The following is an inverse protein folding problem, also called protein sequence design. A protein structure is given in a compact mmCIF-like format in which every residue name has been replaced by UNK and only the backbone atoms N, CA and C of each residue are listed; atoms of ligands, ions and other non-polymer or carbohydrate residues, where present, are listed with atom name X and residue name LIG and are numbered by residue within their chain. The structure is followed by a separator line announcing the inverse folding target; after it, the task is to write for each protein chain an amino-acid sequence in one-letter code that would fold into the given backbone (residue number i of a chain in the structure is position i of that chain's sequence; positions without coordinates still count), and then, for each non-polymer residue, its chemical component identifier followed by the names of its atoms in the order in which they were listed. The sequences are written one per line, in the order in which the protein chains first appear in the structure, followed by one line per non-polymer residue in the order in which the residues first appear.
data_IF_332050913539
#
_entry.id   IF_332050913539
#
_cell.length_a   1.000
_cell.length_b   1.000
_cell.length_c   1.000
_cell.angle_alpha   90.00
_cell.angle_beta   90.00
_cell.angle_gamma   90.00
#
_symmetry.space_group_name_H-M   'P 1'
#
loop_
_entity.id
_entity.type
_entity.pdbx_description
1 polymer ?
2 non-polymer ?
3 water ?
#
# COMPACT_ATOMS: atom_id res chain seq x y z
N UNK A 12 -8.39 17.72 -14.32
CA UNK A 12 -8.58 19.12 -13.95
C UNK A 12 -7.46 19.59 -13.03
N UNK A 13 -7.26 20.91 -12.97
CA UNK A 13 -6.28 21.52 -12.09
C UNK A 13 -6.87 22.78 -11.47
N UNK A 14 -6.29 23.21 -10.36
CA UNK A 14 -6.76 24.38 -9.67
C UNK A 14 -8.03 24.19 -8.86
N UNK A 15 -8.42 22.95 -8.60
CA UNK A 15 -9.61 22.66 -7.82
C UNK A 15 -9.32 21.55 -6.81
N UNK A 16 -9.93 21.66 -5.64
CA UNK A 16 -9.83 20.65 -4.60
C UNK A 16 -11.22 20.05 -4.36
N UNK A 17 -11.30 18.73 -4.36
CA UNK A 17 -12.56 18.01 -4.16
C UNK A 17 -12.40 17.15 -2.91
N UNK A 18 -12.81 17.70 -1.76
CA UNK A 18 -12.78 16.99 -0.49
C UNK A 18 -14.19 16.55 -0.18
N UNK A 19 -14.43 15.24 -0.21
CA UNK A 19 -15.76 14.70 -0.01
C UNK A 19 -16.61 14.78 -1.26
N UNK A 20 -17.39 15.85 -1.40
CA UNK A 20 -18.20 16.05 -2.57
C UNK A 20 -18.25 17.50 -3.00
N UNK A 21 -17.50 18.36 -2.30
CA UNK A 21 -17.49 19.78 -2.56
C UNK A 21 -16.20 20.15 -3.29
N UNK A 22 -16.35 20.72 -4.49
CA UNK A 22 -15.22 21.22 -5.26
C UNK A 22 -14.95 22.68 -4.87
N UNK A 23 -13.69 23.00 -4.62
CA UNK A 23 -13.28 24.32 -4.18
C UNK A 23 -12.30 24.93 -5.17
N UNK A 24 -12.60 26.16 -5.60
CA UNK A 24 -11.63 26.94 -6.38
C UNK A 24 -10.45 27.27 -5.48
N UNK A 25 -9.29 26.68 -5.78
CA UNK A 25 -8.13 26.82 -4.90
C UNK A 25 -6.88 27.03 -5.73
N UNK A 26 -5.87 27.61 -5.07
CA UNK A 26 -4.54 27.76 -5.62
C UNK A 26 -3.55 27.23 -4.60
N UNK A 27 -2.27 27.21 -4.98
CA UNK A 27 -1.24 26.66 -4.08
C UNK A 27 -1.09 27.53 -2.84
N UNK A 28 -1.33 28.85 -2.97
CA UNK A 28 -1.22 29.74 -1.83
C UNK A 28 -2.38 29.59 -0.84
N UNK A 29 -3.42 28.85 -1.21
CA UNK A 29 -4.54 28.58 -0.31
C UNK A 29 -4.26 27.42 0.64
N UNK A 30 -3.05 26.87 0.63
CA UNK A 30 -2.67 25.75 1.48
C UNK A 30 -1.53 26.19 2.39
N UNK A 31 -1.58 25.75 3.65
CA UNK A 31 -0.57 26.07 4.64
C UNK A 31 0.32 24.85 4.87
N UNK A 32 1.61 25.01 4.66
CA UNK A 32 2.55 23.90 4.80
C UNK A 32 2.76 23.59 6.28
N UNK A 33 2.38 22.37 6.69
CA UNK A 33 2.52 21.94 8.07
C UNK A 33 3.74 21.04 8.29
N UNK A 34 4.63 20.97 7.32
CA UNK A 34 5.84 20.18 7.44
C UNK A 34 5.83 18.96 6.51
N UNK A 35 7.01 18.37 6.37
CA UNK A 35 7.21 17.23 5.50
C UNK A 35 6.87 15.94 6.24
N UNK A 36 6.35 14.97 5.48
CA UNK A 36 6.00 13.66 6.01
C UNK A 36 6.96 12.63 5.41
N UNK A 37 7.76 12.00 6.27
CA UNK A 37 8.71 10.99 5.84
C UNK A 37 9.75 11.50 4.87
N UNK A 43 8.97 13.47 -1.83
CA UNK A 43 8.66 14.59 -0.95
C UNK A 43 7.15 14.85 -0.90
N UNK A 44 6.52 14.43 0.19
CA UNK A 44 5.08 14.59 0.41
C UNK A 44 4.88 15.53 1.58
N UNK A 45 4.18 16.63 1.33
CA UNK A 45 3.92 17.63 2.37
C UNK A 45 2.58 17.36 3.04
N UNK A 46 2.52 17.71 4.33
CA UNK A 46 1.26 17.78 5.06
C UNK A 46 0.80 19.24 5.04
N UNK A 47 -0.33 19.51 4.40
CA UNK A 47 -0.80 20.87 4.23
C UNK A 47 -2.25 20.99 4.65
N UNK A 48 -2.64 22.19 5.07
CA UNK A 48 -3.98 22.48 5.54
C UNK A 48 -4.64 23.48 4.59
N UNK A 49 -5.84 23.13 4.12
CA UNK A 49 -6.63 24.01 3.27
C UNK A 49 -7.23 25.11 4.14
N UNK A 50 -6.79 26.36 3.92
CA UNK A 50 -7.22 27.46 4.78
C UNK A 50 -8.70 27.76 4.63
N UNK A 51 -9.29 27.44 3.47
CA UNK A 51 -10.69 27.80 3.24
C UNK A 51 -11.64 26.93 4.06
N UNK A 52 -11.25 25.69 4.36
CA UNK A 52 -12.10 24.76 5.10
C UNK A 52 -11.47 24.21 6.36
N UNK A 53 -10.14 24.20 6.48
CA UNK A 53 -9.48 23.55 7.58
C UNK A 53 -9.10 22.11 7.33
N UNK A 54 -9.43 21.57 6.16
CA UNK A 54 -9.05 20.20 5.83
C UNK A 54 -7.54 20.08 5.74
N UNK A 55 -7.00 19.00 6.30
CA UNK A 55 -5.58 18.69 6.21
C UNK A 55 -5.40 17.58 5.18
N UNK A 56 -4.56 17.84 4.18
CA UNK A 56 -4.36 16.92 3.07
C UNK A 56 -2.87 16.65 2.90
N UNK A 57 -2.57 15.61 2.12
CA UNK A 57 -1.21 15.29 1.72
C UNK A 57 -0.95 15.86 0.34
N UNK A 58 0.17 16.54 0.17
CA UNK A 58 0.51 17.21 -1.07
C UNK A 58 1.89 16.75 -1.51
N UNK A 59 1.97 16.15 -2.69
CA UNK A 59 3.25 15.78 -3.31
C UNK A 59 3.66 16.88 -4.28
N UNK A 60 4.91 17.32 -4.17
CA UNK A 60 5.44 18.41 -4.98
C UNK A 60 6.42 17.85 -6.01
N UNK A 61 6.16 18.13 -7.28
CA UNK A 61 7.03 17.73 -8.38
C UNK A 61 7.61 18.98 -9.00
N UNK A 62 8.91 19.22 -8.79
CA UNK A 62 9.57 20.38 -9.35
C UNK A 62 9.91 20.12 -10.81
N UNK A 63 9.62 21.10 -11.68
CA UNK A 63 9.92 20.93 -13.09
C UNK A 63 11.42 20.88 -13.36
N UNK A 64 12.23 21.41 -12.45
CA UNK A 64 13.68 21.36 -12.57
C UNK A 64 14.27 20.11 -11.93
N UNK A 65 13.44 19.19 -11.46
CA UNK A 65 13.91 17.98 -10.81
C UNK A 65 14.43 16.97 -11.82
N UNK A 66 14.70 15.77 -11.30
CA UNK A 66 15.22 14.70 -12.14
C UNK A 66 14.17 14.24 -13.15
N UNK A 67 14.60 14.07 -14.40
CA UNK A 67 13.69 13.65 -15.45
C UNK A 67 13.16 12.24 -15.21
N UNK A 68 13.94 11.39 -14.55
CA UNK A 68 13.48 10.03 -14.27
C UNK A 68 12.37 10.02 -13.22
N UNK A 69 12.53 10.81 -12.16
CA UNK A 69 11.51 10.86 -11.12
C UNK A 69 10.22 11.49 -11.65
N UNK A 70 10.33 12.60 -12.37
CA UNK A 70 9.14 13.28 -12.89
C UNK A 70 8.43 12.44 -13.93
N UNK A 71 9.15 11.54 -14.60
CA UNK A 71 8.50 10.68 -15.60
C UNK A 71 7.56 9.68 -14.94
N UNK A 72 8.01 9.06 -13.85
CA UNK A 72 7.18 8.08 -13.16
C UNK A 72 6.08 8.73 -12.34
N UNK A 73 6.32 9.93 -11.81
CA UNK A 73 5.31 10.62 -11.03
C UNK A 73 4.11 10.98 -11.90
N UNK A 74 4.36 11.48 -13.11
CA UNK A 74 3.27 11.76 -14.03
C UNK A 74 2.59 10.48 -14.51
N UNK A 75 3.32 9.36 -14.55
CA UNK A 75 2.73 8.11 -14.99
C UNK A 75 1.79 7.54 -13.94
N UNK A 76 2.20 7.55 -12.67
CA UNK A 76 1.35 7.02 -11.61
C UNK A 76 0.16 7.94 -11.35
N UNK A 77 0.36 9.26 -11.44
CA UNK A 77 -0.75 10.19 -11.30
C UNK A 77 -1.84 9.92 -12.33
N UNK A 78 -1.43 9.54 -13.55
CA UNK A 78 -2.41 9.14 -14.56
C UNK A 78 -3.25 7.97 -14.06
N UNK A 79 -2.62 6.99 -13.41
CA UNK A 79 -3.36 5.86 -12.87
C UNK A 79 -4.18 6.29 -11.66
N UNK A 80 -3.62 7.14 -10.81
CA UNK A 80 -4.33 7.59 -9.61
C UNK A 80 -5.61 8.33 -10.01
N UNK A 81 -5.51 9.22 -11.00
CA UNK A 81 -6.69 9.94 -11.47
C UNK A 81 -7.69 9.00 -12.12
N UNK A 82 -7.24 7.87 -12.66
CA UNK A 82 -8.12 6.88 -13.25
C UNK A 82 -8.69 5.91 -12.23
N UNK A 83 -8.19 5.91 -11.00
CA UNK A 83 -8.61 4.99 -9.96
C UNK A 83 -9.57 5.61 -8.96
N UNK A 84 -10.43 6.53 -9.41
CA UNK A 84 -11.36 7.19 -8.52
C UNK A 84 -12.47 6.26 -8.04
N UNK A 85 -12.70 5.15 -8.73
CA UNK A 85 -13.74 4.20 -8.38
C UNK A 85 -13.23 3.03 -7.54
N UNK A 86 -11.96 3.03 -7.17
CA UNK A 86 -11.40 1.97 -6.34
C UNK A 86 -11.25 2.46 -4.91
N UNK A 87 -11.95 1.88 -3.94
CA UNK A 87 -11.85 2.35 -2.55
C UNK A 87 -10.59 1.89 -1.83
N UNK A 88 -9.72 1.13 -2.50
CA UNK A 88 -8.51 0.60 -1.87
C UNK A 88 -7.24 1.24 -2.45
N UNK A 89 -7.37 2.42 -3.05
CA UNK A 89 -6.25 3.16 -3.60
C UNK A 89 -6.35 4.60 -3.12
N UNK A 90 -5.21 5.17 -2.72
CA UNK A 90 -5.19 6.56 -2.26
C UNK A 90 -5.72 7.47 -3.35
N UNK A 91 -6.68 8.31 -2.98
CA UNK A 91 -7.39 9.14 -3.94
C UNK A 91 -6.71 10.50 -4.10
N UNK A 92 -6.89 11.10 -5.27
CA UNK A 92 -6.35 12.41 -5.58
C UNK A 92 -7.47 13.45 -5.46
N UNK A 93 -7.22 14.49 -4.67
CA UNK A 93 -8.20 15.57 -4.50
C UNK A 93 -8.07 16.65 -5.56
N UNK A 94 -6.95 16.71 -6.26
CA UNK A 94 -6.75 17.74 -7.25
C UNK A 94 -5.27 17.98 -7.46
N UNK A 95 -4.99 18.85 -8.43
CA UNK A 95 -3.62 19.20 -8.79
C UNK A 95 -3.50 20.71 -8.94
N UNK A 96 -2.32 21.22 -8.58
CA UNK A 96 -1.97 22.63 -8.77
C UNK A 96 -0.72 22.69 -9.64
N UNK A 97 -0.82 23.39 -10.76
CA UNK A 97 0.29 23.51 -11.71
C UNK A 97 0.72 24.96 -11.74
N UNK A 98 1.94 25.22 -11.29
CA UNK A 98 2.55 26.54 -11.36
C UNK A 98 3.61 26.55 -12.46
N UNK A 99 4.24 27.71 -12.65
CA UNK A 99 5.26 27.82 -13.69
C UNK A 99 6.54 27.08 -13.36
N UNK A 100 6.70 26.62 -12.11
CA UNK A 100 7.90 25.90 -11.70
C UNK A 100 7.64 24.60 -10.96
N UNK A 101 6.39 24.29 -10.62
CA UNK A 101 6.09 23.12 -9.80
C UNK A 101 4.75 22.53 -10.20
N UNK A 102 4.53 21.28 -9.78
CA UNK A 102 3.25 20.61 -9.89
C UNK A 102 2.93 20.01 -8.52
N UNK A 103 1.87 20.51 -7.90
CA UNK A 103 1.45 20.04 -6.59
C UNK A 103 0.27 19.09 -6.76
N UNK A 104 0.38 17.89 -6.21
CA UNK A 104 -0.65 16.86 -6.33
C UNK A 104 -1.25 16.67 -4.95
N UNK A 105 -2.50 17.11 -4.78
CA UNK A 105 -3.19 16.96 -3.51
C UNK A 105 -3.72 15.54 -3.38
N UNK A 106 -3.37 14.87 -2.28
CA UNK A 106 -3.73 13.49 -2.08
C UNK A 106 -4.48 13.33 -0.76
N UNK A 107 -5.27 12.26 -0.69
CA UNK A 107 -5.97 11.90 0.54
C UNK A 107 -4.96 11.59 1.65
N UNK A 108 -5.09 12.28 2.77
CA UNK A 108 -4.16 12.13 3.87
C UNK A 108 -4.48 10.88 4.67
N UNK A 109 -3.54 9.95 4.73
CA UNK A 109 -3.67 8.73 5.52
C UNK A 109 -2.95 8.90 6.85
N UNK A 110 -3.04 7.88 7.70
CA UNK A 110 -2.38 7.91 8.98
C UNK A 110 -0.91 7.56 8.90
N UNK A 111 -0.60 6.31 8.57
CA UNK A 111 0.77 5.86 8.43
C UNK A 111 0.79 4.57 7.62
N UNK A 112 1.99 4.11 7.27
CA UNK A 112 2.14 2.90 6.49
C UNK A 112 2.26 1.68 7.41
N UNK A 113 2.17 0.50 6.80
CA UNK A 113 2.20 -0.74 7.57
C UNK A 113 3.58 -0.99 8.17
N UNK A 114 4.64 -0.49 7.52
CA UNK A 114 5.98 -0.69 8.06
C UNK A 114 6.17 0.10 9.36
N UNK A 115 5.62 1.33 9.42
CA UNK A 115 5.68 2.10 10.66
C UNK A 115 4.80 1.47 11.74
N UNK A 116 3.66 0.90 11.34
CA UNK A 116 2.81 0.21 12.29
C UNK A 116 3.52 -0.99 12.91
N UNK A 117 4.33 -1.70 12.11
CA UNK A 117 5.11 -2.81 12.63
C UNK A 117 6.16 -2.32 13.62
N UNK A 118 6.88 -1.25 13.26
CA UNK A 118 7.89 -0.70 14.16
C UNK A 118 7.26 -0.11 15.42
N UNK A 119 6.10 0.52 15.27
CA UNK A 119 5.41 1.06 16.45
C UNK A 119 4.86 -0.07 17.32
N UNK A 120 4.40 -1.16 16.71
CA UNK A 120 3.92 -2.29 17.48
C UNK A 120 5.04 -3.02 18.19
N UNK A 121 6.25 -3.00 17.61
CA UNK A 121 7.40 -3.76 18.13
C UNK A 121 7.05 -5.24 18.27
N UNK A 122 6.27 -5.76 17.32
CA UNK A 122 5.87 -7.14 17.33
C UNK A 122 4.91 -7.48 16.20
N UNK A 123 4.38 -8.69 16.22
CA UNK A 123 3.47 -9.11 15.15
C UNK A 123 2.17 -8.33 15.15
N UNK A 124 1.63 -8.13 13.95
CA UNK A 124 0.33 -7.49 13.77
C UNK A 124 -0.74 -8.58 13.76
N UNK A 125 -1.85 -8.39 14.48
CA UNK A 125 -2.85 -9.47 14.60
C UNK A 125 -3.39 -9.90 13.25
N UNK A 126 -3.86 -11.15 13.20
CA UNK A 126 -4.35 -11.72 11.94
C UNK A 126 -5.60 -11.00 11.44
N UNK A 127 -6.47 -10.58 12.37
CA UNK A 127 -7.70 -9.91 11.95
C UNK A 127 -7.41 -8.59 11.26
N UNK A 128 -6.31 -7.93 11.62
CA UNK A 128 -5.92 -6.70 10.93
C UNK A 128 -5.33 -7.04 9.56
N UNK A 129 -4.48 -8.07 9.51
CA UNK A 129 -3.91 -8.51 8.24
C UNK A 129 -4.97 -9.12 7.33
N UNK A 130 -6.09 -9.60 7.89
CA UNK A 130 -7.16 -10.10 7.05
C UNK A 130 -7.85 -8.99 6.27
N UNK A 131 -8.23 -7.91 6.97
CA UNK A 131 -8.76 -6.74 6.27
C UNK A 131 -7.73 -6.13 5.33
N UNK A 132 -6.46 -6.16 5.73
CA UNK A 132 -5.40 -5.65 4.88
C UNK A 132 -5.25 -6.49 3.63
N UNK A 133 -5.37 -7.82 3.76
CA UNK A 133 -5.24 -8.69 2.60
C UNK A 133 -6.37 -8.46 1.61
N UNK A 134 -7.60 -8.35 2.10
CA UNK A 134 -8.75 -8.11 1.22
C UNK A 134 -8.58 -6.80 0.46
N UNK A 135 -8.09 -5.76 1.14
CA UNK A 135 -7.95 -4.46 0.50
C UNK A 135 -6.85 -4.47 -0.56
N UNK A 136 -5.72 -5.11 -0.25
CA UNK A 136 -4.58 -5.06 -1.17
C UNK A 136 -4.85 -5.90 -2.42
N UNK A 137 -5.45 -7.08 -2.24
CA UNK A 137 -5.72 -7.95 -3.38
C UNK A 137 -6.71 -7.29 -4.33
N UNK A 138 -7.78 -6.69 -3.79
CA UNK A 138 -8.75 -6.02 -4.64
C UNK A 138 -8.15 -4.79 -5.31
N UNK A 139 -7.15 -4.16 -4.69
CA UNK A 139 -6.48 -3.05 -5.34
C UNK A 139 -5.62 -3.52 -6.50
N UNK A 140 -4.90 -4.63 -6.31
CA UNK A 140 -4.08 -5.18 -7.39
C UNK A 140 -4.96 -5.73 -8.51
N UNK A 141 -6.07 -6.38 -8.16
CA UNK A 141 -6.99 -6.88 -9.18
C UNK A 141 -7.64 -5.74 -9.95
N UNK A 142 -7.84 -4.59 -9.30
CA UNK A 142 -8.40 -3.44 -10.01
C UNK A 142 -7.38 -2.85 -10.99
N UNK A 143 -6.12 -2.76 -10.57
CA UNK A 143 -5.10 -2.19 -11.45
C UNK A 143 -4.87 -3.03 -12.69
N UNK A 144 -5.06 -4.35 -12.59
CA UNK A 144 -4.80 -5.23 -13.72
C UNK A 144 -5.97 -5.27 -14.69
N UNK A 145 -7.19 -5.43 -14.17
CA UNK A 145 -8.34 -5.60 -15.05
C UNK A 145 -8.74 -4.30 -15.72
N UNK A 146 -8.75 -3.20 -14.98
CA UNK A 146 -9.29 -1.95 -15.51
C UNK A 146 -8.23 -1.03 -16.11
N UNK A 147 -6.97 -1.18 -15.69
CA UNK A 147 -5.91 -0.31 -16.17
C UNK A 147 -4.73 -1.07 -16.79
N UNK A 148 -4.73 -2.40 -16.72
CA UNK A 148 -3.61 -3.16 -17.25
C UNK A 148 -2.30 -2.93 -16.53
N UNK A 149 -2.35 -2.49 -15.28
CA UNK A 149 -1.15 -2.19 -14.50
C UNK A 149 -0.86 -3.36 -13.57
N UNK A 150 0.39 -3.80 -13.55
CA UNK A 150 0.85 -4.84 -12.63
C UNK A 150 1.85 -4.19 -11.68
N UNK A 151 1.41 -3.96 -10.45
CA UNK A 151 2.21 -3.26 -9.44
C UNK A 151 3.41 -4.12 -9.05
N UNK A 152 4.57 -3.79 -9.61
CA UNK A 152 5.74 -4.64 -9.49
C UNK A 152 6.51 -4.43 -8.17
N UNK A 153 5.83 -3.95 -7.12
CA UNK A 153 6.46 -3.83 -5.81
C UNK A 153 5.46 -3.68 -4.68
N UNK A 154 4.96 -4.79 -4.13
CA UNK A 154 4.04 -4.75 -2.99
C UNK A 154 4.83 -5.03 -1.72
N UNK A 155 4.80 -4.08 -0.79
CA UNK A 155 5.56 -4.18 0.44
C UNK A 155 4.85 -3.37 1.52
N UNK A 156 5.15 -3.63 2.80
CA UNK A 156 4.44 -2.91 3.88
C UNK A 156 4.57 -1.40 3.80
N UNK A 157 5.61 -0.87 3.15
CA UNK A 157 5.73 0.58 3.00
C UNK A 157 4.71 1.15 2.03
N UNK A 158 4.13 0.32 1.17
CA UNK A 158 3.14 0.77 0.20
C UNK A 158 1.71 0.56 0.68
N UNK A 159 1.51 0.02 1.87
CA UNK A 159 0.19 -0.22 2.43
C UNK A 159 -0.08 0.86 3.47
N UNK A 160 -1.07 1.70 3.21
CA UNK A 160 -1.39 2.83 4.07
C UNK A 160 -2.66 2.57 4.87
N UNK A 161 -2.70 3.06 6.10
CA UNK A 161 -3.86 2.97 6.96
C UNK A 161 -4.10 4.32 7.62
N UNK A 162 -5.33 4.54 8.04
CA UNK A 162 -5.72 5.78 8.72
C UNK A 162 -6.48 5.45 10.00
N UNK A 163 -6.84 6.50 10.75
CA UNK A 163 -7.53 6.32 12.01
C UNK A 163 -9.00 5.98 11.85
N UNK A 164 -9.51 5.89 10.62
CA UNK A 164 -10.88 5.51 10.34
C UNK A 164 -10.99 4.06 9.88
N UNK A 165 -9.90 3.30 9.91
CA UNK A 165 -9.92 1.91 9.55
C UNK A 165 -9.67 1.60 8.09
N UNK A 166 -9.50 2.62 7.25
CA UNK A 166 -9.27 2.38 5.83
C UNK A 166 -7.88 1.81 5.59
N UNK A 167 -7.78 0.93 4.61
CA UNK A 167 -6.51 0.33 4.19
C UNK A 167 -6.42 0.46 2.68
N UNK A 168 -5.44 1.23 2.21
CA UNK A 168 -5.32 1.54 0.79
C UNK A 168 -3.89 1.33 0.32
N UNK A 169 -3.74 1.12 -0.98
CA UNK A 169 -2.45 0.97 -1.62
C UNK A 169 -1.90 2.34 -1.99
N UNK A 170 -0.60 2.54 -1.76
CA UNK A 170 0.00 3.86 -1.91
C UNK A 170 0.56 4.10 -3.31
N UNK A 171 1.71 3.50 -3.61
CA UNK A 171 2.46 3.77 -4.83
C UNK A 171 2.37 2.60 -5.78
N UNK A 172 2.73 2.85 -7.04
CA UNK A 172 2.68 1.84 -8.07
C UNK A 172 4.03 1.70 -8.78
N UNK A 192 13.79 -7.68 -2.66
CA UNK A 192 13.41 -8.27 -1.38
C UNK A 192 12.06 -8.95 -1.48
N UNK A 193 11.21 -8.46 -2.39
CA UNK A 193 9.88 -9.02 -2.60
C UNK A 193 9.68 -9.53 -4.02
N UNK A 194 10.75 -9.62 -4.81
CA UNK A 194 10.62 -10.05 -6.20
C UNK A 194 10.29 -11.53 -6.29
N UNK A 195 9.34 -11.85 -7.16
CA UNK A 195 8.92 -13.23 -7.36
C UNK A 195 10.03 -14.03 -8.04
N UNK A 196 10.03 -15.36 -7.87
CA UNK A 196 11.08 -16.18 -8.50
C UNK A 196 11.12 -16.08 -10.01
N UNK A 197 9.96 -15.94 -10.67
CA UNK A 197 9.96 -15.85 -12.13
C UNK A 197 10.28 -14.46 -12.64
N UNK A 198 10.05 -13.41 -11.83
CA UNK A 198 10.45 -12.06 -12.20
C UNK A 198 11.95 -11.89 -12.26
N UNK A 199 12.72 -12.96 -12.01
CA UNK A 199 14.17 -12.90 -11.95
C UNK A 199 14.76 -13.62 -13.16
N UNK A 200 14.11 -14.71 -13.57
CA UNK A 200 14.53 -15.49 -14.71
C UNK A 200 13.75 -15.02 -15.94
N UNK A 212 0.13 -13.37 -9.96
CA UNK A 212 1.38 -13.36 -10.71
C UNK A 212 2.57 -13.03 -9.82
N UNK A 213 3.42 -12.12 -10.30
CA UNK A 213 4.62 -11.76 -9.55
C UNK A 213 4.28 -10.95 -8.31
N UNK A 214 3.20 -10.18 -8.34
CA UNK A 214 2.83 -9.35 -7.20
C UNK A 214 2.28 -10.20 -6.06
N UNK A 215 1.74 -11.38 -6.36
CA UNK A 215 1.20 -12.25 -5.33
C UNK A 215 2.31 -12.72 -4.39
N UNK A 216 3.50 -12.98 -4.94
CA UNK A 216 4.63 -13.36 -4.10
C UNK A 216 5.02 -12.23 -3.16
N UNK A 217 4.99 -10.98 -3.66
CA UNK A 217 5.34 -9.84 -2.83
C UNK A 217 4.37 -9.64 -1.69
N UNK A 218 3.08 -9.93 -1.91
CA UNK A 218 2.09 -9.81 -0.85
C UNK A 218 2.31 -10.87 0.23
N UNK A 219 2.65 -12.10 -0.18
CA UNK A 219 2.88 -13.15 0.80
C UNK A 219 4.06 -12.85 1.70
N UNK A 220 5.15 -12.33 1.12
CA UNK A 220 6.31 -11.95 1.92
C UNK A 220 5.94 -10.84 2.91
N UNK A 221 5.13 -9.88 2.44
CA UNK A 221 4.70 -8.79 3.33
C UNK A 221 3.81 -9.32 4.45
N UNK A 222 2.97 -10.31 4.15
CA UNK A 222 2.10 -10.87 5.18
C UNK A 222 2.90 -11.63 6.23
N UNK A 223 3.92 -12.37 5.80
CA UNK A 223 4.76 -13.10 6.76
C UNK A 223 5.52 -12.11 7.64
N UNK A 224 6.03 -11.03 7.05
CA UNK A 224 6.78 -10.04 7.82
C UNK A 224 5.90 -9.39 8.87
N UNK A 225 4.66 -9.03 8.52
CA UNK A 225 3.78 -8.37 9.46
C UNK A 225 3.19 -9.35 10.48
N UNK A 226 2.95 -10.60 10.09
CA UNK A 226 2.38 -11.58 11.00
C UNK A 226 3.38 -12.10 12.01
N UNK A 227 4.68 -12.00 11.73
CA UNK A 227 5.72 -12.45 12.64
C UNK A 227 6.55 -11.33 13.22
N UNK A 228 6.41 -10.11 12.69
CA UNK A 228 7.29 -9.03 13.11
C UNK A 228 8.72 -9.16 12.66
N UNK A 229 9.02 -10.14 11.81
CA UNK A 229 10.37 -10.41 11.34
C UNK A 229 10.36 -10.54 9.84
N UNK A 230 11.24 -9.81 9.17
CA UNK A 230 11.38 -9.96 7.73
C UNK A 230 12.03 -11.30 7.43
N UNK A 231 11.42 -12.14 6.58
CA UNK A 231 11.95 -13.50 6.37
C UNK A 231 13.34 -13.52 5.75
N UNK A 232 13.82 -12.41 5.19
CA UNK A 232 15.17 -12.36 4.65
C UNK A 232 15.95 -11.24 5.33
N UNK A 233 15.90 -11.19 6.66
CA UNK A 233 16.57 -10.12 7.41
C UNK A 233 18.06 -10.37 7.57
N UNK A 234 18.53 -11.60 7.40
CA UNK A 234 19.94 -11.94 7.58
C UNK A 234 20.76 -11.72 6.33
N UNK A 235 20.14 -11.35 5.21
CA UNK A 235 20.84 -11.13 3.96
C UNK A 235 21.41 -9.73 3.91
N UNK A 236 22.68 -9.62 3.50
CA UNK A 236 23.37 -8.33 3.46
C UNK A 236 23.11 -7.58 2.16
N UNK A 237 23.22 -8.27 1.02
CA UNK A 237 23.03 -7.66 -0.28
C UNK A 237 21.66 -8.03 -0.85
N UNK A 238 21.25 -7.29 -1.88
CA UNK A 238 20.01 -7.61 -2.57
C UNK A 238 20.12 -8.94 -3.32
N UNK A 239 21.34 -9.31 -3.73
CA UNK A 239 21.53 -10.57 -4.44
C UNK A 239 21.43 -11.76 -3.48
N UNK A 240 21.75 -11.57 -2.20
CA UNK A 240 21.64 -12.65 -1.24
C UNK A 240 20.18 -13.00 -0.97
N UNK A 241 19.32 -11.98 -0.87
CA UNK A 241 17.87 -12.24 -0.83
C UNK A 241 17.45 -13.01 -2.07
N UNK A 242 17.98 -12.61 -3.22
CA UNK A 242 17.65 -13.28 -4.48
C UNK A 242 18.01 -14.76 -4.45
N UNK A 243 19.19 -15.09 -3.91
CA UNK A 243 19.63 -16.48 -3.88
C UNK A 243 18.73 -17.32 -2.98
N UNK A 244 18.28 -16.75 -1.86
CA UNK A 244 17.47 -17.53 -0.92
C UNK A 244 16.07 -17.75 -1.45
N UNK A 245 15.54 -16.84 -2.26
CA UNK A 245 14.20 -17.02 -2.82
C UNK A 245 14.18 -18.22 -3.76
N UNK A 246 15.24 -18.42 -4.53
CA UNK A 246 15.25 -19.52 -5.51
C UNK A 246 15.72 -20.83 -4.90
N UNK A 247 16.69 -20.77 -3.99
CA UNK A 247 17.29 -22.00 -3.44
C UNK A 247 16.50 -22.54 -2.24
N UNK A 248 16.09 -21.68 -1.32
CA UNK A 248 15.45 -22.13 -0.10
C UNK A 248 13.94 -22.27 -0.29
N UNK A 249 13.33 -23.01 0.63
CA UNK A 249 11.88 -23.19 0.59
C UNK A 249 11.18 -21.88 0.93
N UNK A 250 9.94 -21.70 0.48
CA UNK A 250 9.21 -20.46 0.75
C UNK A 250 9.04 -20.24 2.24
N UNK A 251 9.31 -19.02 2.72
CA UNK A 251 9.16 -18.74 4.16
C UNK A 251 7.70 -18.70 4.59
N UNK A 252 7.15 -19.86 4.98
CA UNK A 252 5.75 -19.95 5.31
C UNK A 252 5.47 -19.43 6.72
N UNK A 253 4.19 -19.30 7.03
CA UNK A 253 3.78 -18.81 8.34
C UNK A 253 4.04 -19.89 9.40
N UNK A 254 4.52 -19.50 10.58
CA UNK A 254 4.74 -20.49 11.64
C UNK A 254 3.42 -21.09 12.11
N UNK A 255 3.49 -22.31 12.64
CA UNK A 255 2.34 -23.04 13.09
C UNK A 255 2.08 -22.99 14.58
N UNK A 256 2.84 -22.21 15.35
CA UNK A 256 2.69 -22.15 16.80
C UNK A 256 2.30 -20.75 17.28
N UNK A 257 1.68 -19.95 16.41
CA UNK A 257 1.24 -18.61 16.77
C UNK A 257 -0.27 -18.46 16.71
N UNK A 258 -1.01 -19.56 16.67
CA UNK A 258 -2.46 -19.50 16.61
C UNK A 258 -3.04 -19.02 15.30
N UNK A 259 -2.24 -18.96 14.24
CA UNK A 259 -2.76 -18.55 12.94
C UNK A 259 -3.78 -19.57 12.43
N UNK A 260 -4.87 -19.06 11.87
CA UNK A 260 -5.90 -19.92 11.34
C UNK A 260 -5.38 -20.68 10.11
N UNK A 261 -6.02 -21.82 9.83
CA UNK A 261 -5.66 -22.58 8.65
C UNK A 261 -5.90 -21.82 7.36
N UNK A 262 -6.88 -20.92 7.36
CA UNK A 262 -7.13 -20.12 6.17
C UNK A 262 -6.00 -19.13 5.91
N UNK A 263 -5.47 -18.52 6.97
CA UNK A 263 -4.35 -17.59 6.81
C UNK A 263 -3.11 -18.31 6.30
N UNK A 264 -2.77 -19.45 6.92
CA UNK A 264 -1.60 -20.21 6.47
C UNK A 264 -1.77 -20.73 5.06
N UNK A 265 -3.00 -21.06 4.68
CA UNK A 265 -3.26 -21.53 3.31
C UNK A 265 -3.11 -20.40 2.30
N UNK A 266 -3.58 -19.20 2.66
CA UNK A 266 -3.46 -18.06 1.74
C UNK A 266 -2.00 -17.68 1.55
N UNK A 267 -1.20 -17.72 2.61
CA UNK A 267 0.21 -17.38 2.50
C UNK A 267 0.95 -18.42 1.66
N UNK A 268 0.65 -19.70 1.89
CA UNK A 268 1.30 -20.77 1.12
C UNK A 268 0.96 -20.66 -0.36
N UNK A 269 -0.28 -20.28 -0.68
CA UNK A 269 -0.66 -20.09 -2.07
C UNK A 269 0.05 -18.89 -2.68
N UNK A 270 0.26 -17.84 -1.89
CA UNK A 270 0.98 -16.67 -2.38
C UNK A 270 2.45 -16.96 -2.59
N UNK A 271 3.04 -17.82 -1.76
CA UNK A 271 4.45 -18.13 -1.83
C UNK A 271 4.74 -19.38 -2.67
N UNK A 272 4.10 -19.51 -3.82
CA UNK A 272 4.38 -20.61 -4.73
C UNK A 272 5.58 -20.22 -5.60
N UNK A 273 6.65 -21.03 -5.55
CA UNK A 273 7.85 -20.70 -6.29
C UNK A 273 7.64 -20.85 -7.79
N UNK A 274 6.98 -21.92 -8.21
CA UNK A 274 6.63 -22.09 -9.62
C UNK A 274 5.49 -21.13 -9.97
N UNK A 275 5.80 -20.12 -10.78
CA UNK A 275 4.80 -19.09 -11.08
C UNK A 275 3.63 -19.65 -11.89
N UNK A 276 3.87 -20.71 -12.66
CA UNK A 276 2.80 -21.31 -13.45
C UNK A 276 1.72 -21.92 -12.57
N UNK A 277 2.06 -22.26 -11.32
CA UNK A 277 1.10 -22.80 -10.36
C UNK A 277 0.63 -21.77 -9.35
N UNK A 278 1.10 -20.52 -9.45
CA UNK A 278 0.64 -19.48 -8.54
C UNK A 278 -0.73 -18.98 -8.99
N UNK A 279 -1.71 -18.89 -8.09
CA UNK A 279 -3.09 -18.59 -8.52
C UNK A 279 -3.23 -17.16 -9.02
N UNK A 280 -4.28 -16.96 -9.80
CA UNK A 280 -4.64 -15.63 -10.29
C UNK A 280 -5.31 -14.84 -9.19
N UNK A 281 -5.58 -13.56 -9.50
CA UNK A 281 -6.42 -12.76 -8.62
C UNK A 281 -7.85 -13.27 -8.60
N UNK A 282 -8.31 -13.86 -9.72
CA UNK A 282 -9.63 -14.47 -9.75
C UNK A 282 -9.71 -15.65 -8.78
N UNK A 283 -8.65 -16.45 -8.71
CA UNK A 283 -8.62 -17.57 -7.77
C UNK A 283 -8.36 -17.11 -6.35
N UNK A 284 -7.54 -16.07 -6.16
CA UNK A 284 -7.24 -15.59 -4.82
C UNK A 284 -8.48 -14.98 -4.17
N UNK A 285 -9.26 -14.22 -4.91
CA UNK A 285 -10.43 -13.55 -4.35
C UNK A 285 -11.51 -14.53 -3.88
N UNK A 286 -11.41 -15.81 -4.23
CA UNK A 286 -12.33 -16.82 -3.74
C UNK A 286 -11.76 -17.65 -2.61
N UNK A 287 -10.51 -17.38 -2.20
CA UNK A 287 -9.93 -18.11 -1.09
C UNK A 287 -10.71 -17.83 0.18
N UNK A 288 -10.84 -18.86 1.04
CA UNK A 288 -11.66 -18.72 2.24
C UNK A 288 -11.13 -17.63 3.17
N UNK A 289 -9.83 -17.35 3.12
CA UNK A 289 -9.28 -16.26 3.92
C UNK A 289 -9.81 -14.91 3.43
N UNK A 290 -9.93 -14.74 2.11
CA UNK A 290 -10.54 -13.52 1.57
C UNK A 290 -12.03 -13.47 1.91
N UNK A 291 -12.72 -14.61 1.75
CA UNK A 291 -14.17 -14.63 1.98
C UNK A 291 -14.52 -14.31 3.42
N UNK A 292 -13.69 -14.73 4.37
CA UNK A 292 -14.00 -14.48 5.78
C UNK A 292 -13.95 -12.98 6.09
N UNK A 293 -12.88 -12.31 5.68
CA UNK A 293 -12.69 -10.91 6.02
C UNK A 293 -13.33 -9.95 5.03
N UNK A 294 -14.02 -10.46 4.00
CA UNK A 294 -14.84 -9.59 3.18
C UNK A 294 -16.07 -9.10 3.93
N UNK A 295 -16.54 -9.88 4.91
CA UNK A 295 -17.75 -9.57 5.65
C UNK A 295 -17.56 -9.44 7.15
N UNK A 296 -16.52 -10.05 7.72
CA UNK A 296 -16.32 -9.99 9.16
C UNK A 296 -16.02 -8.56 9.59
N UNK A 297 -16.65 -8.14 10.69
CA UNK A 297 -16.45 -6.80 11.22
C UNK A 297 -15.19 -6.76 12.06
N UNK A 298 -14.19 -5.99 11.61
CA UNK A 298 -12.93 -5.84 12.31
C UNK A 298 -12.73 -4.36 12.59
N UNK A 299 -12.60 -4.01 13.88
CA UNK A 299 -12.44 -2.62 14.29
C UNK A 299 -10.99 -2.21 14.07
N UNK A 300 -10.66 -1.96 12.80
CA UNK A 300 -9.31 -1.53 12.46
C UNK A 300 -9.04 -0.12 12.96
N UNK A 301 -10.07 0.73 12.99
CA UNK A 301 -9.89 2.11 13.44
C UNK A 301 -9.45 2.16 14.89
N UNK A 302 -10.10 1.38 15.75
CA UNK A 302 -9.73 1.38 17.17
C UNK A 302 -8.35 0.75 17.37
N UNK A 303 -8.03 -0.29 16.61
CA UNK A 303 -6.70 -0.89 16.71
C UNK A 303 -5.63 0.09 16.25
N UNK A 304 -5.91 0.85 15.19
CA UNK A 304 -4.94 1.83 14.70
C UNK A 304 -4.67 2.91 15.74
N UNK A 305 -5.72 3.39 16.40
CA UNK A 305 -5.53 4.42 17.43
C UNK A 305 -4.73 3.89 18.61
N UNK A 306 -4.96 2.62 18.99
CA UNK A 306 -4.26 2.06 20.13
C UNK A 306 -2.77 1.91 19.85
N UNK A 307 -2.41 1.55 18.62
CA UNK A 307 -0.99 1.41 18.27
C UNK A 307 -0.33 2.77 18.18
N UNK A 308 -1.03 3.75 17.58
CA UNK A 308 -0.48 5.09 17.46
C UNK A 308 -0.36 5.80 18.81
N UNK A 309 -1.11 5.35 19.81
CA UNK A 309 -1.05 5.91 21.16
C UNK A 309 0.10 5.33 21.98
N UNK A 310 1.13 4.80 21.34
CA UNK A 310 2.28 4.21 22.01
C UNK A 310 3.56 4.88 21.52
N UNK A 311 4.51 5.06 22.43
CA UNK A 311 5.78 5.70 22.11
C UNK A 311 6.95 4.86 22.59
X LIG B 1 -1.13 10.14 3.68
X LIG B 1 -0.26 9.97 4.69
X LIG B 1 2.24 9.68 -8.73
X LIG B 1 1.51 9.33 3.28
X LIG B 1 2.45 9.22 -6.44
X LIG B 1 1.23 9.78 -6.12
X LIG B 1 0.78 9.75 -4.80
X LIG B 1 2.95 9.23 -7.85
X LIG B 1 4.32 8.69 -8.11
X LIG B 1 3.99 8.62 3.43
X LIG B 1 5.04 9.66 3.04
X LIG B 1 6.39 9.31 3.64
X LIG B 1 6.83 7.91 3.23
X LIG B 1 4.48 7.25 2.95
X LIG B 1 0.61 9.50 2.14
X LIG B 1 5.90 6.08 4.55
X LIG B 1 5.27 4.74 4.25
X LIG B 1 5.71 3.73 5.28
X LIG B 1 -0.79 9.93 2.39
X LIG B 1 1.47 9.15 0.99
X LIG B 1 1.02 9.15 -0.42
X LIG B 1 1.92 9.17 -1.47
X LIG B 1 1.51 9.17 -3.76
X LIG B 1 2.73 8.61 -4.14
X LIG B 1 3.20 8.63 -5.44
X LIG B 1 1.02 9.58 4.52
X LIG B 1 2.70 8.94 2.78
X LIG B 1 2.72 8.81 1.37
X LIG B 1 -1.67 10.10 1.37
X LIG B 1 1.08 9.15 -2.50
X LIG B 1 -0.28 9.13 -2.17
X LIG B 1 -0.29 9.12 -0.77
X LIG B 1 5.74 7.03 3.63
X LIG B 1 6.52 6.25 5.59
#
# INVERSE_FOLDING_TARGET
MGHHHHHHSAKQTGYLTIGGQRYQAEINDLENLGEMGSGTCGQVWKMRFRKTGHVIAVKQMRRSGNKEENKRILMDLDVVLKSHDCPYIVQCFGTFITNTDVFIAMELMGTCAEKLKKRMQGPIPERILGKMTVAIVKALYYLKEKHGVIHRDVKPSNILLDERGQIKLCDFGISGRLVDSKAKTRSAGCAAYMAPERIDPPDPTKPDYDIRADVWSLGISLVELATGQFPYKKCKTDFEVLTKVLQEEPPLLPGHMGFSGDFQSFVKDCLTKDHRKRPKYNKLLEHSFIKRYETLEVDVASWFKDVMAKTESPRTSG
862 N C O C1 C10 C11 C12 C13 C14 C15 C16 C17 C18 C19 C2 C20 C21 C22 C3 C4 C5 C6 C7 C8 C9 N1 N2 N3 N4 N5 N6 N7 N8 O1
#
